data_IF_649437125624
#
_entry.id   IF_649437125624
#
_cell.length_a   1.000
_cell.length_b   1.000
_cell.length_c   1.000
_cell.angle_alpha   90.00
_cell.angle_beta   90.00
_cell.angle_gamma   90.00
#
_symmetry.space_group_name_H-M   'P 1'
#
loop_
_entity.id
_entity.type
_entity.pdbx_description
1 polymer ?
#
# COMPACT_ATOMS: atom_id res chain seq x y z
N UNK A 1 -6.89 -0.03 8.74
CA UNK A 1 -6.85 1.67 7.91
C UNK A 1 -6.77 1.86 6.52
N UNK A 2 -6.83 2.83 6.14
CA UNK A 2 -7.42 3.02 5.11
C UNK A 2 -5.85 3.17 4.02
N UNK A 3 -6.07 2.66 2.57
CA UNK A 3 -4.99 2.88 1.96
C UNK A 3 -4.65 3.99 1.28
N UNK A 4 -5.85 4.67 0.99
CA UNK A 4 -6.21 5.66 0.31
C UNK A 4 -5.29 7.16 1.28
N UNK A 5 -4.50 7.91 0.51
CA UNK A 5 -3.00 8.47 0.62
C UNK A 5 -4.24 10.26 1.44
N UNK A 6 -4.10 10.61 2.11
CA UNK A 6 -4.76 11.64 2.82
C UNK A 6 -3.13 12.54 3.08
N UNK A 7 -3.21 13.97 2.32
CA UNK A 7 -2.27 14.65 3.06
C UNK A 7 -2.31 14.84 4.80
N UNK A 8 -0.98 14.94 5.38
CA UNK A 8 -1.42 15.21 6.93
C UNK A 8 -1.68 16.92 6.85
N UNK A 9 -1.01 17.82 6.04
CA UNK A 9 -1.83 19.43 5.63
C UNK A 9 -2.32 19.47 4.57
N UNK A 10 -2.45 21.06 4.41
CA UNK A 10 -2.06 21.59 2.81
C UNK A 10 -1.54 22.62 2.65
N UNK A 11 -0.11 22.64 3.66
CA UNK A 11 0.98 22.78 2.85
C UNK A 11 1.85 22.12 2.45
N UNK A 12 3.26 22.91 1.92
CA UNK A 12 4.62 21.52 1.13
C UNK A 12 4.91 20.46 2.27
N UNK A 13 4.25 20.02 2.72
CA UNK A 13 4.19 18.47 3.64
C UNK A 13 3.93 17.43 2.56
N UNK A 14 5.30 16.48 2.43
CA UNK A 14 5.16 15.24 1.59
C UNK A 14 4.52 14.10 2.83
N UNK A 15 4.03 14.06 3.75
CA UNK A 15 3.77 13.09 5.08
C UNK A 15 2.47 12.93 4.54
N UNK A 16 1.94 11.64 4.56
CA UNK A 16 0.10 11.40 4.21
C UNK A 16 0.12 10.85 5.73
N UNK A 17 -0.59 11.31 6.26
CA UNK A 17 -1.60 10.69 7.29
C UNK A 17 -3.11 9.49 7.05
N UNK A 18 -2.74 8.88 8.30
CA UNK A 18 -3.61 7.58 8.30
C UNK A 18 -5.00 7.62 8.25
N UNK A 19 -5.66 6.61 7.15
CA UNK A 19 -6.86 7.19 6.87
C UNK A 19 -7.33 6.03 7.31
N UNK A 20 -8.67 6.19 8.23
CA UNK A 20 -9.90 5.71 9.55
C UNK A 20 -10.69 5.14 8.43
N UNK A 21 -11.42 5.15 7.80
CA UNK A 21 -12.41 4.83 7.38
C UNK A 21 -12.22 3.61 5.78
N UNK A 22 -12.89 3.77 4.89
CA UNK A 22 -13.52 2.89 3.82
C UNK A 22 -13.68 1.39 4.38
N UNK A 23 -13.13 0.31 3.08
CA UNK A 23 -13.63 -1.19 3.04
C UNK A 23 -12.37 -1.56 4.22
N UNK A 24 -12.91 -2.49 4.96
CA UNK A 24 -12.64 -3.02 6.41
C UNK A 24 -11.45 -4.06 5.59
N UNK A 25 -12.61 -5.07 5.28
CA UNK A 25 -12.21 -5.94 4.33
C UNK A 25 -10.93 -5.86 3.54
N UNK A 26 -11.37 -5.07 2.49
CA UNK A 26 -9.87 -4.71 2.01
C UNK A 26 -8.66 -4.26 2.04
N UNK A 27 -8.93 -3.71 3.30
CA UNK A 27 -7.87 -3.21 4.06
C UNK A 27 -7.02 -4.16 5.12
N UNK A 28 -7.67 -4.94 5.35
CA UNK A 28 -7.27 -6.19 6.03
C UNK A 28 -6.39 -6.53 5.14
N UNK A 29 -6.90 -7.08 3.76
CA UNK A 29 -6.31 -8.34 3.21
C UNK A 29 -5.24 -7.42 2.39
N UNK A 30 -5.06 -6.00 1.86
CA UNK A 30 -3.92 -5.34 1.51
C UNK A 30 -2.97 -5.46 2.63
N UNK A 31 -2.89 -5.19 4.21
CA UNK A 31 -2.37 -5.75 5.01
C UNK A 31 -1.84 -6.78 5.48
N UNK A 32 -2.57 -8.03 4.64
CA UNK A 32 -1.94 -9.55 5.22
C UNK A 32 -1.02 -9.23 4.28
N UNK A 33 -1.23 -8.91 2.88
CA UNK A 33 0.11 -9.37 1.67
C UNK A 33 1.04 -8.35 2.11
N UNK A 34 0.91 -6.81 2.89
CA UNK A 34 2.27 -6.63 2.89
C UNK A 34 3.55 -7.13 3.97
N UNK A 35 2.68 -7.93 4.87
CA UNK A 35 3.54 -8.26 6.30
C UNK A 35 3.79 -10.23 5.44
N UNK A 36 3.37 -10.57 4.41
CA UNK A 36 3.65 -11.36 4.05
C UNK A 36 4.74 -11.02 2.92
N UNK A 37 4.73 -10.26 2.33
CA UNK A 37 6.07 -9.86 1.41
C UNK A 37 7.07 -9.22 2.40
N UNK A 38 6.61 -8.84 3.40
CA UNK A 38 7.86 -8.05 4.10
C UNK A 38 8.28 -9.40 5.25
N UNK A 39 7.69 -10.38 4.78
CA UNK A 39 8.81 -11.87 5.77
C UNK A 39 9.48 -12.36 4.46
N UNK A 40 9.17 -12.51 3.12
CA UNK A 40 9.33 -13.99 2.03
C UNK A 40 10.00 -13.50 0.75
N UNK A 41 9.62 -11.67 0.46
CA UNK A 41 9.42 -11.35 -0.82
C UNK A 41 10.54 -10.28 -0.60
N UNK A 42 11.93 -10.58 -0.95
CA UNK A 42 13.11 -9.55 -1.57
C UNK A 42 12.93 -8.38 -1.66
N UNK A 43 12.10 -7.87 -3.22
CA UNK A 43 11.74 -6.79 -3.18
C UNK A 43 11.50 -5.90 -2.48
N UNK A 44 10.63 -6.51 -1.64
CA UNK A 44 9.40 -5.65 -0.67
C UNK A 44 10.28 -5.30 0.33
N UNK A 45 11.42 -6.24 0.97
CA UNK A 45 12.39 -5.80 1.97
C UNK A 45 12.98 -4.54 1.53
N UNK A 46 13.70 -4.66 0.34
CA UNK A 46 14.70 -3.93 -0.19
C UNK A 46 14.05 -2.28 -0.31
N UNK A 47 12.71 -2.51 -0.56
CA UNK A 47 11.87 -1.35 -0.70
C UNK A 47 11.91 -0.34 0.84
N UNK A 48 11.36 -1.97 1.95
CA UNK A 48 11.55 -0.88 3.59
C UNK A 48 12.65 -0.22 3.60
N UNK A 49 13.81 -1.22 3.82
CA UNK A 49 15.02 -0.90 4.20
C UNK A 49 15.64 0.85 2.97
N UNK A 50 15.34 0.98 2.07
CA UNK A 50 15.22 1.46 1.21
C UNK A 50 14.70 3.29 2.14
N UNK A 51 13.31 2.86 2.14
CA UNK A 51 12.40 3.50 2.78
C UNK A 51 12.98 4.09 4.08
N UNK A 52 13.40 3.28 4.91
CA UNK A 52 14.05 3.64 6.47
C UNK A 52 15.24 4.35 6.15
N UNK A 53 15.91 4.08 5.52
CA UNK A 53 17.67 4.91 4.95
C UNK A 53 16.69 6.53 4.78
N UNK A 54 15.73 6.61 3.56
CA UNK A 54 15.22 8.30 3.39
C UNK A 54 14.82 8.72 4.58
N UNK A 55 14.71 8.25 5.98
CA UNK A 55 14.32 8.90 7.49
C UNK A 55 12.81 8.49 7.60
N UNK A 56 11.99 7.40 6.51
CA UNK A 56 10.86 7.53 7.10
C UNK A 56 10.49 6.92 8.29
N UNK A 57 9.93 6.67 9.16
CA UNK A 57 9.07 5.62 10.12
C UNK A 57 8.81 4.31 9.40
N UNK A 58 9.23 3.24 10.01
CA UNK A 58 8.45 1.86 9.65
C UNK A 58 6.96 1.59 9.83
N UNK A 59 6.66 2.50 10.10
CA UNK A 59 4.79 2.89 10.26
C UNK A 59 4.61 3.40 8.62
N UNK A 60 5.19 4.49 8.81
CA UNK A 60 5.09 5.45 7.19
C UNK A 60 5.76 4.45 5.99
N UNK A 61 6.45 3.87 6.03
CA UNK A 61 7.08 2.79 5.11
C UNK A 61 6.52 1.80 4.68
N UNK A 62 5.89 1.43 5.44
CA UNK A 62 4.77 -0.16 5.53
C UNK A 62 3.15 0.93 5.14
N UNK A 63 2.89 1.97 5.20
CA UNK A 63 1.83 2.78 4.61
C UNK A 63 1.90 3.12 3.00
N UNK A 64 3.14 3.50 3.03
CA UNK A 64 3.56 3.26 1.61
C UNK A 64 3.50 1.78 0.55
N UNK A 65 4.36 1.46 1.42
CA UNK A 65 3.87 0.05 0.58
C UNK A 65 2.65 -1.23 0.63
N UNK A 66 1.71 -0.73 1.30
CA UNK A 66 0.49 -0.97 0.92
C UNK A 66 -0.12 -0.03 -0.27
N UNK A 67 0.19 1.03 -0.57
CA UNK A 67 -0.19 1.65 -1.75
C UNK A 67 0.30 1.53 -2.76
N UNK A 68 1.75 0.54 -2.79
CA UNK A 68 2.23 -0.02 -4.14
C UNK A 68 1.06 -0.96 -4.21
N UNK A 69 1.19 -2.16 -3.02
CA UNK A 69 0.38 -3.32 -3.01
C UNK A 69 -1.16 -2.96 -4.04
N UNK A 70 -1.82 -1.95 -3.29
CA UNK A 70 -3.05 -1.56 -3.82
C UNK A 70 -3.20 -0.79 -5.57
N UNK A 71 -2.13 -0.46 -5.93
CA UNK A 71 -2.22 0.01 -7.08
C UNK A 71 -1.98 -1.51 -8.18
N UNK A 72 -1.20 -2.55 -7.72
CA UNK A 72 -0.80 -3.76 -8.48
C UNK A 72 -2.22 -4.09 -8.80
N UNK A 73 -2.93 -4.38 -7.62
CA UNK A 73 -3.89 -5.22 -6.84
C UNK A 73 -5.23 -4.24 -7.82
N UNK A 74 -5.19 -3.31 -8.09
CA UNK A 74 -6.41 -2.80 -9.15
C UNK A 74 -5.77 -2.88 -10.47
N UNK A 75 -4.66 -3.09 -11.09
CA UNK A 75 -4.06 -3.93 -12.29
C UNK A 75 -4.79 -4.83 -12.32
N UNK A 76 -4.70 -5.89 -11.11
CA UNK A 76 -4.68 -7.22 -11.52
C UNK A 76 -6.31 -7.68 -11.81
N UNK A 77 -7.22 -7.18 -10.84
CA UNK A 77 -8.16 -7.21 -10.75
C UNK A 77 -9.40 -6.72 -11.91
N UNK A 78 -8.33 -5.37 -12.87
CA UNK A 78 -9.14 -4.83 -14.07
C UNK A 78 -8.58 -5.69 -15.38
N UNK A 79 -7.33 -6.30 -15.21
CA UNK A 79 -7.49 -7.63 -16.44
C UNK A 79 -8.15 -8.15 -15.88
N UNK A 80 -8.20 -9.37 -14.67
CA UNK A 80 -9.08 -10.47 -14.44
C UNK A 80 -10.81 -9.77 -14.89
N UNK A 81 -11.75 -9.19 -14.51
CA UNK A 81 -12.67 -8.29 -15.09
C UNK A 81 -12.89 -7.94 -16.86
N UNK A 82 -11.76 -8.03 -17.36
CA UNK A 82 -12.00 -7.58 -19.07
C UNK A 82 -11.65 -9.17 -19.14
N UNK A 83 -10.99 -9.76 -18.74
CA UNK A 83 -11.06 -11.46 -18.97
C UNK A 83 -12.54 -12.13 -18.95
N UNK A 84 -12.97 -11.69 -17.91
CA UNK A 84 -14.45 -12.35 -17.00
C UNK A 84 -15.65 -11.01 -18.46
N UNK A 85 -15.52 -10.37 -18.89
CA UNK A 85 -16.31 -9.53 -19.59
C UNK A 85 -15.82 -10.45 -21.32
N UNK A 86 -14.80 -10.89 -21.57
CA UNK A 86 -14.72 -11.75 -22.67
C UNK A 86 -14.89 -13.01 -23.04
N UNK A 87 -15.95 -13.50 -21.64
CA UNK A 87 -16.71 -14.73 -21.85
C UNK A 87 -18.00 -15.06 -22.05
#
# INVERSE_FOLDING_TARGET
TGVAPIPASSGQTRRMRLHRGGDRQANKTIHMIAVGRLKNHQPAIDYLERRLSEGLSKKDAIRAMKRLIARELHGALKADLKALDAL
#
